data_IF_712077068792
#
_entry.id   IF_712077068792
#
_cell.length_a   1.000
_cell.length_b   1.000
_cell.length_c   1.000
_cell.angle_alpha   90.00
_cell.angle_beta   90.00
_cell.angle_gamma   90.00
#
_symmetry.space_group_name_H-M   'P 1'
#
loop_
_entity.id
_entity.type
_entity.pdbx_description
1 polymer ?
#
# COMPACT_ATOMS: atom_id res chain seq x y z
N UNK A 1 3.76 7.09 -19.60
CA UNK A 1 2.73 7.52 -19.04
C UNK A 1 1.37 6.94 -20.32
N UNK A 2 2.12 6.69 -21.55
CA UNK A 2 0.53 5.98 -22.23
C UNK A 2 -0.11 4.82 -22.33
N UNK A 3 0.93 3.71 -21.40
CA UNK A 3 0.71 2.30 -21.36
C UNK A 3 -0.34 2.48 -20.08
N UNK A 4 -0.27 2.99 -19.05
CA UNK A 4 -1.43 3.09 -17.78
C UNK A 4 -2.57 3.90 -18.39
N UNK A 5 -3.01 4.75 -19.08
CA UNK A 5 -3.89 4.91 -19.74
C UNK A 5 -4.53 4.31 -20.46
N UNK A 6 -3.83 3.22 -21.50
CA UNK A 6 -4.35 2.71 -22.10
C UNK A 6 -4.94 1.34 -21.81
N UNK A 7 -4.72 0.46 -20.06
CA UNK A 7 -5.09 -0.64 -20.30
C UNK A 7 -6.28 -0.31 -19.37
N UNK A 8 -6.34 0.59 -18.85
CA UNK A 8 -7.91 1.09 -17.62
C UNK A 8 -8.77 2.03 -18.18
N UNK A 9 -8.44 2.54 -19.07
CA UNK A 9 -9.55 3.93 -19.70
C UNK A 9 -9.87 4.67 -18.47
N UNK A 10 -9.18 4.39 -17.21
CA UNK A 10 -9.82 5.54 -16.28
C UNK A 10 -8.99 6.99 -16.22
N UNK A 11 -9.42 8.24 -15.42
CA UNK A 11 -8.76 9.11 -15.26
C UNK A 11 -8.16 9.11 -13.68
N UNK A 12 -6.46 9.25 -14.10
CA UNK A 12 -5.69 9.10 -13.28
C UNK A 12 -5.86 9.72 -11.33
N UNK A 13 -7.06 10.60 -11.65
CA UNK A 13 -7.61 10.83 -10.20
C UNK A 13 -8.50 9.34 -9.49
N UNK A 14 -9.60 8.88 -10.52
CA UNK A 14 -10.10 7.88 -10.27
C UNK A 14 -9.36 6.70 -9.72
N UNK A 15 -8.46 6.70 -10.90
CA UNK A 15 -7.59 5.30 -10.52
C UNK A 15 -6.62 5.39 -9.21
N UNK A 16 -6.14 6.30 -8.65
CA UNK A 16 -5.55 6.86 -7.59
C UNK A 16 -6.63 6.55 -6.22
N UNK A 17 -8.11 7.32 -6.65
CA UNK A 17 -8.62 7.01 -5.49
C UNK A 17 -9.16 4.94 -5.20
N UNK A 18 -9.06 4.76 -6.30
CA UNK A 18 -9.51 3.42 -6.51
C UNK A 18 -8.10 2.39 -5.93
N UNK A 19 -7.42 2.63 -6.01
CA UNK A 19 -6.28 2.09 -5.62
C UNK A 19 -5.78 2.52 -3.89
N UNK A 20 -6.15 3.57 -3.38
CA UNK A 20 -6.22 3.61 -1.95
C UNK A 20 -7.29 3.31 -1.33
N UNK A 21 -8.29 2.66 -2.01
CA UNK A 21 -9.19 1.49 -1.43
C UNK A 21 -8.58 0.51 -1.34
N UNK A 22 -8.24 0.08 -2.37
CA UNK A 22 -7.66 -1.41 -2.37
C UNK A 22 -6.50 -1.42 -1.14
N UNK A 23 -5.84 -0.27 -1.17
CA UNK A 23 -4.58 -0.83 0.14
C UNK A 23 -5.24 -0.99 1.06
N UNK A 24 -6.21 0.04 1.47
CA UNK A 24 -7.13 -0.30 2.37
C UNK A 24 -8.00 -1.66 2.64
N UNK A 25 -8.38 -2.60 1.98
CA UNK A 25 -8.79 -3.85 1.35
C UNK A 25 -7.92 -4.77 1.49
N UNK A 26 -6.66 -4.90 0.77
CA UNK A 26 -5.31 -5.80 0.93
C UNK A 26 -4.72 -5.47 2.34
N UNK A 27 -4.55 -4.56 2.87
CA UNK A 27 -4.06 -4.48 4.45
C UNK A 27 -4.74 -4.56 5.36
N UNK A 28 -6.16 -4.37 4.94
CA UNK A 28 -7.13 -5.22 6.14
C UNK A 28 -6.88 -6.29 6.12
N UNK A 29 -6.89 -7.21 5.19
CA UNK A 29 -7.28 -8.28 5.05
C UNK A 29 -6.08 -9.50 5.54
N UNK A 30 -4.70 -8.68 5.09
CA UNK A 30 -3.46 -8.98 6.09
C UNK A 30 -3.59 -8.58 7.17
N UNK A 31 -4.29 -8.09 7.89
CA UNK A 31 -4.04 -7.59 9.49
C UNK A 31 -5.15 -9.15 10.00
N UNK A 32 -6.14 -9.00 9.07
CA UNK A 32 -6.92 -10.21 9.55
C UNK A 32 -6.41 -11.37 9.75
N UNK A 33 -5.25 -11.74 8.64
CA UNK A 33 -4.72 -12.94 8.68
C UNK A 33 -3.55 -13.12 9.80
N UNK A 34 -2.97 -12.04 10.36
CA UNK A 34 -1.91 -11.92 11.50
C UNK A 34 -2.64 -11.68 12.40
N UNK A 35 -3.76 -11.23 12.78
CA UNK A 35 -4.84 -11.81 14.24
C UNK A 35 -5.28 -13.01 14.00
N UNK A 36 -5.46 -13.36 13.33
CA UNK A 36 -6.10 -14.97 13.26
C UNK A 36 -4.76 -15.96 13.60
N UNK A 37 -3.56 -15.91 13.29
CA UNK A 37 -2.30 -16.35 13.53
C UNK A 37 -1.57 -15.80 14.74
N UNK A 38 -1.82 -14.91 15.31
CA UNK A 38 -2.08 -14.44 16.80
C UNK A 38 -2.93 -15.09 17.70
N UNK A 39 -3.88 -15.51 17.13
CA UNK A 39 -5.08 -15.63 18.08
C UNK A 39 -5.09 -17.24 17.90
N UNK A 40 -4.69 -18.01 16.95
CA UNK A 40 -4.22 -19.61 16.55
C UNK A 40 -3.38 -19.79 17.70
N UNK A 41 -2.23 -19.10 17.96
CA UNK A 41 -1.02 -19.18 19.15
C UNK A 41 -1.77 -18.95 20.35
N UNK A 42 -1.91 -18.05 20.75
CA UNK A 42 -2.74 -18.00 22.07
C UNK A 42 -3.98 -18.76 22.62
N UNK A 43 -4.71 -19.49 21.69
CA UNK A 43 -5.97 -20.17 21.94
C UNK A 43 -5.93 -21.55 21.68
N UNK A 44 -6.94 -22.34 22.12
CA UNK A 44 -7.05 -23.64 20.97
C UNK A 44 -7.90 -23.77 20.02
N UNK A 45 -7.13 -22.49 19.30
CA UNK A 45 -8.17 -22.51 17.96
C UNK A 45 -7.32 -22.82 16.79
N UNK A 46 -7.86 -23.89 16.34
CA UNK A 46 -7.16 -24.74 15.02
C UNK A 46 -7.56 -24.29 13.80
N UNK A 47 -6.55 -23.85 12.98
CA UNK A 47 -6.82 -23.06 11.97
C UNK A 47 -6.63 -24.81 11.00
N UNK A 48 -7.78 -25.15 10.44
CA UNK A 48 -7.38 -26.29 9.62
C UNK A 48 -6.43 -25.76 8.25
N UNK A 49 -5.81 -27.04 7.82
CA UNK A 49 -4.81 -27.06 7.39
C UNK A 49 -3.85 -25.72 6.91
N UNK A 50 -3.94 -25.53 8.50
CA UNK A 50 -3.03 -24.23 9.08
C UNK A 50 -1.36 -24.44 9.50
N UNK A 51 -1.00 -23.05 9.73
CA UNK A 51 0.49 -22.97 10.13
C UNK A 51 0.43 -24.26 11.91
N UNK A 52 1.12 -25.06 12.20
CA UNK A 52 1.37 -26.55 13.28
C UNK A 52 2.66 -25.21 13.57
N UNK A 53 2.00 -25.27 15.15
CA UNK A 53 2.85 -24.65 16.19
C UNK A 53 3.98 -25.55 16.46
N UNK A 54 4.42 -26.64 15.89
CA UNK A 54 5.68 -27.15 15.84
C UNK A 54 6.63 -26.71 14.91
N UNK A 55 6.10 -26.33 13.50
CA UNK A 55 7.33 -26.07 12.67
C UNK A 55 7.69 -24.20 12.86
N UNK A 56 7.34 -23.42 13.84
CA UNK A 56 7.56 -22.80 14.46
C UNK A 56 8.38 -22.67 15.77
N UNK A 57 8.78 -23.88 16.29
CA UNK A 57 8.52 -24.18 17.83
C UNK A 57 10.43 -23.67 18.37
N UNK A 58 11.12 -23.98 16.97
CA UNK A 58 12.91 -23.34 17.58
C UNK A 58 12.88 -22.02 17.35
N UNK A 59 11.52 -21.03 17.46
CA UNK A 59 11.77 -19.63 16.93
C UNK A 59 10.87 -18.62 16.99
N UNK A 60 9.94 -19.64 18.12
CA UNK A 60 8.68 -18.73 18.02
C UNK A 60 8.46 -17.68 18.68
N UNK A 61 9.72 -17.05 19.41
CA UNK A 61 9.98 -15.50 19.87
C UNK A 61 10.08 -15.09 18.74
N UNK A 62 10.82 -15.15 17.08
CA UNK A 62 10.93 -14.21 16.41
C UNK A 62 9.74 -13.99 15.80
N UNK A 63 8.71 -15.16 15.78
CA UNK A 63 7.49 -15.08 14.79
C UNK A 63 6.43 -14.25 15.67
N UNK A 64 6.69 -14.32 16.66
CA UNK A 64 5.64 -13.40 17.61
C UNK A 64 5.67 -12.07 17.24
N UNK A 65 7.47 -11.76 17.90
CA UNK A 65 7.83 -10.31 17.33
C UNK A 65 8.22 -9.93 16.23
N UNK A 66 7.61 -10.39 15.17
CA UNK A 66 8.01 -10.44 13.67
C UNK A 66 5.93 -9.76 13.58
N UNK A 67 5.51 -10.68 13.80
CA UNK A 67 3.67 -10.56 13.80
C UNK A 67 3.38 -9.19 14.64
N UNK A 68 3.81 -9.00 15.91
CA UNK A 68 3.57 -7.41 16.59
C UNK A 68 3.71 -6.22 15.51
N UNK A 69 5.56 -6.39 15.07
CA UNK A 69 5.88 -5.06 14.44
C UNK A 69 5.00 -5.35 12.96
N UNK A 70 4.74 -6.20 12.23
CA UNK A 70 4.19 -6.31 10.66
C UNK A 70 2.33 -5.61 11.57
N UNK A 71 1.96 -6.38 12.31
CA UNK A 71 0.43 -5.66 12.75
C UNK A 71 0.75 -4.78 12.83
N UNK A 72 1.77 -3.77 13.39
CA UNK A 72 1.35 -2.12 13.59
C UNK A 72 1.72 -1.41 12.03
N UNK A 73 2.52 -1.38 11.52
CA UNK A 73 2.93 -1.47 10.34
C UNK A 73 1.08 -1.59 9.57
N UNK A 74 1.03 -2.77 9.44
CA UNK A 74 -0.98 -2.49 8.52
C UNK A 74 -1.48 -1.69 9.48
N UNK A 75 -1.57 -1.17 10.33
CA UNK A 75 -2.62 -0.59 11.30
C UNK A 75 -2.09 0.57 10.66
N UNK A 76 -1.24 1.55 10.71
CA UNK A 76 -0.41 2.92 10.44
C UNK A 76 -0.83 2.95 8.77
N UNK A 77 -0.25 2.01 7.75
CA UNK A 77 -0.47 2.00 6.31
C UNK A 77 -2.20 2.72 6.29
N UNK A 78 -2.89 1.52 6.96
CA UNK A 78 -4.54 1.71 7.05
C UNK A 78 -5.00 3.29 7.22
N UNK A 79 -4.35 3.47 8.42
CA UNK A 79 -4.69 5.13 9.33
C UNK A 79 -4.30 5.70 8.26
N UNK A 80 -3.03 5.79 7.47
CA UNK A 80 -2.27 6.63 6.29
C UNK A 80 -2.98 6.77 5.14
N UNK A 81 -3.84 5.62 4.72
CA UNK A 81 -4.67 5.49 3.32
C UNK A 81 -5.54 6.20 3.62
N UNK A 82 -6.52 6.02 4.72
CA UNK A 82 -7.69 6.46 5.19
C UNK A 82 -8.02 8.13 4.81
N UNK A 83 -6.81 8.39 5.66
CA UNK A 83 -6.48 9.90 5.75
C UNK A 83 -6.29 10.35 4.36
N UNK A 84 -5.21 9.36 3.60
CA UNK A 84 -5.38 10.19 1.90
C UNK A 84 -6.31 9.95 1.11
N UNK A 85 -6.95 9.25 1.53
CA UNK A 85 -8.70 9.18 0.85
C UNK A 85 -9.83 10.51 1.19
N UNK A 86 -9.36 10.75 2.55
CA UNK A 86 -10.12 12.19 2.66
C UNK A 86 -9.89 13.05 2.28
N UNK A 87 -8.31 13.26 2.03
CA UNK A 87 -7.80 14.21 1.25
C UNK A 87 -7.57 14.44 -0.24
N UNK A 88 -7.98 13.35 -0.66
CA UNK A 88 -8.10 12.90 -2.33
C UNK A 88 -9.71 13.52 -2.56
N UNK A 89 -10.91 13.33 -1.81
CA UNK A 89 -12.12 13.30 -1.95
C UNK A 89 -12.47 14.87 -1.95
N UNK A 90 -11.48 15.69 -0.66
CA UNK A 90 -12.03 17.20 -0.08
C UNK A 90 -11.32 17.99 -0.47
N UNK A 91 -10.03 17.84 -0.78
CA UNK A 91 -9.08 18.62 -1.06
C UNK A 91 -8.67 19.19 -2.23
N UNK A 92 -8.32 19.95 -2.82
CA UNK A 92 -7.64 20.76 -4.37
C UNK A 92 -6.29 20.15 -3.94
N UNK A 93 -6.07 19.77 -5.98
CA UNK A 93 -4.81 18.54 -5.85
C UNK A 93 -3.62 19.22 -5.33
N UNK A 94 -3.72 20.79 -5.42
CA UNK A 94 -2.29 21.54 -4.69
C UNK A 94 -2.21 21.05 -2.75
N UNK A 95 -3.55 21.15 -2.29
CA UNK A 95 -3.01 21.18 -0.98
C UNK A 95 -2.82 19.52 -0.43
N UNK A 96 -2.72 18.93 -1.20
CA UNK A 96 -2.59 17.79 -0.41
C UNK A 96 -1.27 16.69 -1.68
N UNK A 97 -0.83 17.33 -2.65
CA UNK A 97 0.86 17.37 -3.06
C UNK A 97 1.25 16.13 -2.98
N UNK A 98 2.00 17.40 -1.55
CA UNK A 98 2.79 17.07 -0.85
C UNK A 98 2.68 15.63 0.44
N UNK A 99 1.63 15.62 0.51
CA UNK A 99 0.86 14.83 1.22
C UNK A 99 1.17 13.12 1.16
N UNK A 100 0.44 13.13 -0.18
CA UNK A 100 0.55 12.42 -1.74
C UNK A 100 1.85 11.53 -1.88
N UNK A 101 2.84 12.89 -1.90
CA UNK A 101 4.26 12.44 -1.97
C UNK A 101 4.86 11.45 -0.98
N UNK A 102 4.87 12.18 0.47
CA UNK A 102 4.91 11.49 1.78
C UNK A 102 4.45 10.13 1.38
N UNK A 103 2.87 10.01 1.72
CA UNK A 103 2.29 9.13 1.35
C UNK A 103 3.13 7.98 0.50
N UNK A 104 3.45 7.78 -0.82
CA UNK A 104 3.94 7.22 -1.77
C UNK A 104 5.29 6.81 -1.13
N UNK A 105 6.49 7.54 -0.64
CA UNK A 105 7.53 7.07 -0.23
C UNK A 105 7.15 6.10 1.25
N UNK A 106 6.23 6.54 1.98
CA UNK A 106 5.92 5.54 3.08
C UNK A 106 5.18 3.80 2.22
N UNK A 107 4.87 4.10 1.70
CA UNK A 107 4.24 2.74 1.10
C UNK A 107 4.91 2.12 0.14
N UNK A 108 6.13 2.77 -0.04
CA UNK A 108 7.12 1.36 -0.43
C UNK A 108 7.88 1.54 0.62
N UNK A 109 8.02 1.70 1.38
CA UNK A 109 8.61 1.46 2.62
C UNK A 109 7.78 0.52 3.28
N UNK A 110 6.76 0.75 3.50
CA UNK A 110 5.98 -0.21 3.84
C UNK A 110 5.76 -1.90 2.91
N UNK A 111 5.49 -1.77 1.57
CA UNK A 111 6.16 -3.10 0.76
C UNK A 111 7.67 -3.42 0.69
N UNK A 112 8.46 -2.86 1.35
CA UNK A 112 9.29 -3.41 1.29
C UNK A 112 9.82 -4.20 2.60
N UNK A 113 9.25 -3.52 3.97
CA UNK A 113 9.11 -4.08 5.13
C UNK A 113 8.48 -5.24 5.34
N UNK A 114 7.21 -5.62 4.20
CA UNK A 114 6.46 -6.74 4.18
C UNK A 114 7.00 -7.66 3.36
N UNK A 115 7.44 -7.46 2.20
CA UNK A 115 8.46 -8.62 1.28
C UNK A 115 9.78 -8.41 2.17
N UNK A 116 10.54 -8.34 3.03
CA UNK A 116 11.41 -8.77 4.02
C UNK A 116 10.45 -9.38 5.10
N UNK A 117 9.68 -9.31 5.47
CA UNK A 117 8.86 -10.39 6.55
C UNK A 117 8.19 -11.61 6.15
N UNK A 118 7.71 -11.45 4.91
CA UNK A 118 7.36 -12.36 4.12
C UNK A 118 8.64 -13.40 3.84
N UNK A 119 9.69 -13.02 3.27
CA UNK A 119 10.82 -13.81 3.02
C UNK A 119 10.95 -14.41 4.13
N UNK A 120 11.30 -13.98 5.43
CA UNK A 120 11.89 -14.36 6.84
C UNK A 120 10.43 -15.35 6.84
N UNK A 121 9.77 -15.14 6.58
CA UNK A 121 8.43 -16.46 7.55
C UNK A 121 8.64 -17.67 6.51
N UNK A 122 8.67 -17.35 5.11
CA UNK A 122 8.61 -18.41 3.90
C UNK A 122 9.80 -19.21 3.97
N UNK A 123 10.80 -18.82 4.40
CA UNK A 123 12.05 -19.09 4.40
C UNK A 123 12.10 -20.56 5.67
N UNK A 124 11.65 -19.83 6.46
CA UNK A 124 11.69 -20.96 7.61
C UNK A 124 10.95 -22.30 7.11
N UNK A 125 9.60 -22.30 6.50
CA UNK A 125 9.06 -23.42 6.35
C UNK A 125 9.48 -24.05 4.82
N UNK A 126 10.34 -23.51 4.16
CA UNK A 126 11.04 -23.93 3.11
C UNK A 126 10.07 -24.71 2.42
N UNK A 127 10.48 -25.97 1.81
CA UNK A 127 9.27 -27.08 1.13
C UNK A 127 7.77 -27.37 1.88
N UNK A 128 8.00 -27.11 2.75
CA UNK A 128 6.74 -27.34 4.04
C UNK A 128 5.74 -26.33 3.78
N UNK A 129 5.95 -25.17 2.98
CA UNK A 129 5.27 -23.73 2.56
C UNK A 129 3.99 -24.59 1.75
N UNK A 130 4.62 -25.49 0.42
CA UNK A 130 3.44 -26.18 -0.30
C UNK A 130 3.21 -27.41 0.18
N UNK A 131 3.03 -27.62 1.49
CA UNK A 131 2.08 -28.75 1.36
C UNK A 131 0.80 -28.62 1.78
N UNK A 132 0.02 -27.49 2.68
CA UNK A 132 -0.94 -26.99 3.31
C UNK A 132 -2.06 -26.06 2.41
N UNK A 133 -3.13 -26.39 2.20
CA UNK A 133 -3.78 -25.01 1.56
C UNK A 133 -3.95 -23.93 2.09
N UNK A 134 -3.74 -23.99 3.62
CA UNK A 134 -4.09 -22.50 3.67
C UNK A 134 -2.91 -22.13 3.73
N UNK A 135 -1.17 -22.31 3.92
CA UNK A 135 0.08 -21.96 3.45
C UNK A 135 -0.07 -21.57 2.41
N UNK A 136 -0.54 -22.31 1.22
CA UNK A 136 -0.28 -21.79 0.23
C UNK A 136 -0.89 -20.81 -0.12
N UNK A 137 -2.58 -20.56 0.26
CA UNK A 137 -2.97 -19.71 0.21
C UNK A 137 -2.74 -18.49 0.73
N UNK A 138 -1.78 -18.55 2.03
CA UNK A 138 -1.30 -17.25 2.11
C UNK A 138 -0.26 -16.66 2.00
N UNK A 139 1.14 -17.51 1.26
CA UNK A 139 2.13 -17.11 0.21
C UNK A 139 1.52 -16.64 -1.02
N UNK A 140 0.45 -17.40 -1.51
CA UNK A 140 -0.25 -17.00 -2.82
C UNK A 140 -0.39 -15.20 -2.65
N UNK A 141 -1.35 -15.29 -1.51
CA UNK A 141 -1.76 -13.71 -0.98
C UNK A 141 -0.62 -12.52 -0.42
N UNK A 142 0.24 -12.93 0.10
CA UNK A 142 1.38 -11.97 -0.16
C UNK A 142 2.20 -11.78 -1.78
N UNK A 143 2.10 -12.62 -2.45
CA UNK A 143 2.29 -12.44 -3.50
C UNK A 143 2.01 -11.49 -4.33
N UNK A 144 0.65 -11.89 -4.51
CA UNK A 144 -0.69 -11.27 -4.69
C UNK A 144 -0.21 -9.44 -4.14
N UNK A 145 -0.12 -9.41 -3.17
CA UNK A 145 0.06 -7.98 -2.41
C UNK A 145 1.43 -7.25 -3.10
N UNK A 146 2.31 -8.17 -3.01
CA UNK A 146 3.66 -7.54 -3.50
C UNK A 146 3.27 -7.28 -4.86
N UNK A 147 2.67 -7.67 -6.24
CA UNK A 147 2.60 -7.75 -7.55
C UNK A 147 1.52 -5.67 -7.19
N UNK A 148 0.38 -6.14 -6.65
CA UNK A 148 -0.43 -5.30 -6.37
C UNK A 148 -0.31 -3.99 -6.09
N UNK A 149 0.73 -3.98 -4.59
CA UNK A 149 2.08 -2.70 -4.06
C UNK A 149 2.60 -2.04 -5.35
N UNK A 150 3.08 -2.97 -5.78
CA UNK A 150 4.72 -2.05 -6.99
C UNK A 150 3.30 -1.36 -8.56
N UNK A 151 2.41 -1.72 -8.28
CA UNK A 151 1.57 -1.46 -9.74
C UNK A 151 0.70 -0.85 -8.68
N UNK A 152 0.12 -0.20 -7.85
CA UNK A 152 -0.43 1.05 -6.82
C UNK A 152 0.90 1.87 -6.87
N UNK A 153 2.04 1.95 -6.75
CA UNK A 153 3.03 2.71 -6.59
C UNK A 153 3.79 3.18 -7.55
N UNK A 154 3.18 2.88 -8.98
CA UNK A 154 3.33 3.39 -10.20
C UNK A 154 2.33 4.33 -10.41
N UNK A 155 0.93 4.07 -10.11
CA UNK A 155 -0.16 5.15 -10.14
C UNK A 155 0.13 6.04 -9.67
N UNK A 156 0.26 5.93 -8.47
CA UNK A 156 0.40 7.06 -7.23
C UNK A 156 1.97 7.78 -7.90
N UNK A 157 2.61 7.52 -8.54
CA UNK A 157 4.13 8.41 -9.02
C UNK A 157 3.57 9.12 -10.36
N UNK A 158 2.29 8.62 -11.05
CA UNK A 158 2.00 9.06 -12.69
C UNK A 158 0.77 10.20 -12.01
N UNK A 159 0.35 9.96 -10.42
CA UNK A 159 -0.83 10.75 -9.97
C UNK A 159 0.15 12.09 -9.88
N UNK A 160 1.42 11.57 -8.78
CA UNK A 160 2.12 13.05 -8.56
C UNK A 160 2.70 13.89 -9.98
N UNK A 161 3.15 13.14 -10.56
CA UNK A 161 3.80 13.72 -11.88
C UNK A 161 2.72 14.64 -12.78
N UNK A 162 1.56 14.09 -12.81
CA UNK A 162 0.55 14.97 -13.34
C UNK A 162 -0.14 16.23 -12.95
N UNK A 163 0.09 15.95 -10.95
CA UNK A 163 -0.34 17.11 -10.51
C UNK A 163 0.60 18.45 -10.32
N UNK A 164 2.05 17.94 -10.35
CA UNK A 164 3.35 18.91 -10.59
C UNK A 164 3.11 19.31 -12.10
N UNK A 165 3.04 18.68 -12.76
CA UNK A 165 2.59 19.34 -14.25
C UNK A 165 1.19 20.64 -14.62
N UNK A 166 0.13 20.12 -13.68
CA UNK A 166 -0.91 20.74 -13.51
C UNK A 166 -0.61 22.29 -12.69
N UNK A 167 0.23 22.11 -11.57
CA UNK A 167 0.70 23.36 -11.35
C UNK A 167 1.59 24.12 -11.70
N UNK A 168 2.54 23.96 -12.46
CA UNK A 168 3.34 23.97 -13.62
C UNK A 168 2.32 24.96 -14.28
N UNK A 169 1.53 24.22 -15.03
CA UNK A 169 0.74 25.07 -15.97
C UNK A 169 -0.20 26.15 -15.65
N UNK A 170 -0.60 25.96 -13.95
CA UNK A 170 -1.36 27.01 -13.37
C UNK A 170 -0.26 28.51 -13.35
N UNK A 171 0.70 27.79 -12.67
CA UNK A 171 1.88 28.93 -12.36
C UNK A 171 1.92 30.27 -13.31
N UNK A 172 2.82 29.79 -14.83
CA UNK A 172 2.90 30.03 -16.41
C UNK A 172 1.55 30.82 -16.78
N UNK A 173 0.29 30.50 -16.20
CA UNK A 173 -0.77 30.21 -16.93
C UNK A 173 -1.36 32.03 -15.88
N UNK A 174 -0.95 32.01 -14.57
CA UNK A 174 -1.22 33.13 -13.29
C UNK A 174 0.22 34.54 -13.52
N UNK A 175 0.94 33.61 -14.12
CA UNK A 175 2.37 35.04 -14.55
C UNK A 175 1.77 35.74 -15.74
N UNK A 176 1.29 34.99 -17.02
CA UNK A 176 0.94 36.13 -18.04
C UNK A 176 -0.43 36.80 -17.66
N UNK A 177 -1.25 36.46 -17.20
CA UNK A 177 -2.58 37.31 -16.30
C UNK A 177 -1.70 38.42 -15.74
N UNK A 178 -0.66 38.69 -14.75
CA UNK A 178 -0.64 39.58 -14.34
C UNK A 178 0.44 40.26 -15.12
N UNK A 179 1.43 39.76 -16.23
CA UNK A 179 2.05 40.94 -17.25
C UNK A 179 1.33 41.50 -18.33
N UNK A 180 -0.32 40.85 -18.32
CA UNK A 180 -1.10 41.98 -19.04
C UNK A 180 -1.73 42.73 -18.42
N UNK A 181 -2.39 42.52 -17.34
CA UNK A 181 -2.64 43.54 -16.00
C UNK A 181 -1.52 44.69 -16.11
N UNK A 182 -0.63 44.54 -15.91
CA UNK A 182 0.80 45.68 -16.32
C UNK A 182 0.62 46.39 -17.17
N UNK A 183 0.24 45.62 -18.56
CA UNK A 183 0.28 46.38 -19.82
C UNK A 183 -0.40 46.99 -20.13
N UNK A 184 -1.93 47.11 -19.27
CA UNK A 184 -2.97 47.73 -19.76
C UNK A 184 -3.20 48.78 -18.53
N UNK A 185 -2.60 49.04 -18.04
CA UNK A 185 -2.07 50.29 -16.95
C UNK A 185 -1.09 51.48 -17.59
N UNK A 186 -0.20 51.24 -18.18
CA UNK A 186 0.60 52.55 -19.22
C UNK A 186 -0.09 52.87 -20.43
#
# INVERSE_FOLDING_TARGET
MALVRRCLCWDLRTATFANLVTIVILAGGALLLRLLDIGAFITEFEISQGFKTPWRSHEWQAFLASDVVVIFFHVVIILFTIYMIYMVTQKHFVLYMETLRTFTYSFIMYNFIEFCFSVFEFSFYGLNTFRLAFVVFIWLYWLARLIAGIIITIVLFSRLDEMENEMAYELRSSDRKYVHSYSALG
#
